data_IF_997552117048
#
_entry.id   IF_997552117048
#
_cell.length_a   1.000
_cell.length_b   1.000
_cell.length_c   1.000
_cell.angle_alpha   90.00
_cell.angle_beta   90.00
_cell.angle_gamma   90.00
#
_symmetry.space_group_name_H-M   'P 1'
#
loop_
_entity.id
_entity.type
_entity.pdbx_description
1 polymer ?
#
# COMPACT_ATOMS: atom_id res chain seq x y z
N UNK A 1 -13.65 -16.67 0.78
CA UNK A 1 -13.38 -15.57 -0.50
C UNK A 1 -14.95 -14.96 -0.47
N UNK A 2 -15.29 -13.62 -0.48
CA UNK A 2 -16.60 -12.84 -0.76
C UNK A 2 -16.38 -12.17 -2.40
N UNK A 3 -17.69 -12.24 -2.62
CA UNK A 3 -17.92 -11.47 -3.67
C UNK A 3 -17.56 -9.94 -3.65
N UNK A 4 -17.51 -9.35 -2.46
CA UNK A 4 -16.69 -7.64 -2.29
C UNK A 4 -15.30 -7.78 -1.98
N UNK A 5 -14.85 -9.08 -1.53
CA UNK A 5 -13.24 -9.47 -1.73
C UNK A 5 -12.80 -9.44 -3.30
N UNK A 6 -13.93 -10.51 -4.01
CA UNK A 6 -12.98 -10.55 -5.73
C UNK A 6 -13.13 -9.17 -6.32
N UNK A 7 -14.16 -8.22 -5.64
CA UNK A 7 -13.93 -7.18 -6.50
C UNK A 7 -12.97 -5.69 -6.24
N UNK A 8 -12.43 -5.97 -4.80
CA UNK A 8 -11.31 -5.58 -5.05
C UNK A 8 -9.91 -5.88 -5.32
N UNK A 9 -9.95 -7.20 -6.10
CA UNK A 9 -8.62 -7.60 -7.02
C UNK A 9 -8.99 -7.26 -8.32
N UNK A 10 -9.88 -6.23 -8.81
CA UNK A 10 -10.03 -5.85 -10.09
C UNK A 10 -9.43 -4.98 -10.32
N UNK A 11 -9.13 -4.92 -11.51
CA UNK A 11 -7.90 -3.66 -12.08
C UNK A 11 -8.65 -2.29 -12.75
N UNK A 12 -10.02 -2.53 -12.83
CA UNK A 12 -10.60 -1.38 -13.55
C UNK A 12 -12.00 -1.72 -13.16
N UNK A 13 -12.68 -0.57 -13.26
CA UNK A 13 -14.53 -0.86 -13.16
C UNK A 13 -15.12 -1.25 -14.55
N UNK A 14 -14.29 -1.61 -15.66
CA UNK A 14 -14.75 -1.91 -17.07
C UNK A 14 -14.50 -3.14 -16.90
N UNK A 15 -13.40 -3.90 -16.33
CA UNK A 15 -12.79 -5.37 -16.35
C UNK A 15 -13.69 -5.92 -14.91
N UNK A 16 -14.09 -5.14 -13.66
CA UNK A 16 -15.02 -5.78 -13.26
C UNK A 16 -16.23 -5.55 -13.69
N UNK A 17 -17.14 -4.75 -14.34
CA UNK A 17 -18.48 -5.01 -14.90
C UNK A 17 -18.46 -6.43 -15.77
N UNK A 18 -17.61 -6.15 -16.83
CA UNK A 18 -17.12 -7.29 -17.58
C UNK A 18 -17.03 -8.58 -17.30
N UNK A 19 -16.43 -8.48 -15.70
CA UNK A 19 -16.24 -9.93 -14.97
C UNK A 19 -17.36 -10.87 -14.32
N UNK A 20 -18.51 -9.82 -13.96
CA UNK A 20 -19.83 -9.89 -13.50
C UNK A 20 -20.77 -10.45 -14.30
N UNK A 21 -20.38 -10.14 -15.91
CA UNK A 21 -21.35 -10.29 -16.71
C UNK A 21 -20.84 -11.86 -17.21
N UNK A 22 -19.43 -12.35 -16.35
CA UNK A 22 -19.13 -13.60 -17.12
C UNK A 22 -19.47 -14.43 -15.92
N UNK A 23 -20.02 -13.97 -15.02
CA UNK A 23 -19.67 -14.97 -13.56
C UNK A 23 -21.65 -15.57 -13.88
N UNK A 24 -21.86 -16.59 -14.70
CA UNK A 24 -22.86 -17.13 -15.03
C UNK A 24 -22.27 -18.44 -15.72
N UNK A 25 -23.06 -19.30 -14.58
CA UNK A 25 -22.32 -20.86 -15.15
C UNK A 25 -22.51 -21.38 -16.62
N UNK A 26 -23.49 -21.26 -17.15
CA UNK A 26 -23.76 -21.70 -18.43
C UNK A 26 -22.82 -21.08 -19.76
N UNK A 27 -22.19 -20.25 -19.38
CA UNK A 27 -20.86 -19.49 -20.16
C UNK A 27 -19.80 -20.17 -19.79
N UNK A 28 -19.49 -21.09 -18.91
CA UNK A 28 -18.70 -22.30 -18.64
C UNK A 28 -18.67 -23.78 -19.05
N UNK A 29 -17.83 -23.90 -19.62
CA UNK A 29 -17.42 -25.41 -20.00
C UNK A 29 -17.12 -26.36 -19.05
N UNK A 30 -16.64 -25.45 -17.93
CA UNK A 30 -16.15 -26.50 -17.26
C UNK A 30 -15.29 -25.10 -16.20
N UNK A 31 -15.65 -26.16 -14.44
CA UNK A 31 -15.25 -24.97 -13.36
C UNK A 31 -15.37 -26.42 -12.20
N UNK A 32 -13.97 -26.19 -11.99
CA UNK A 32 -13.53 -26.83 -10.80
C UNK A 32 -12.46 -26.13 -10.10
N UNK A 33 -11.84 -26.67 -8.70
CA UNK A 33 -11.16 -26.49 -8.14
C UNK A 33 -10.84 -27.39 -6.86
N UNK A 34 -9.54 -27.24 -6.15
CA UNK A 34 -9.02 -27.73 -5.58
C UNK A 34 -8.84 -26.86 -4.33
N UNK A 35 -7.87 -27.36 -3.24
CA UNK A 35 -7.32 -26.86 -1.80
C UNK A 35 -6.20 -25.53 -2.14
N UNK A 36 -5.88 -25.52 -3.78
CA UNK A 36 -4.75 -24.56 -4.25
C UNK A 36 -4.95 -23.88 -5.25
N UNK A 37 -5.72 -24.41 -6.01
CA UNK A 37 -6.02 -24.05 -7.43
C UNK A 37 -7.15 -23.95 -7.67
N UNK A 38 -8.20 -22.84 -8.53
CA UNK A 38 -9.47 -22.66 -9.42
C UNK A 38 -9.10 -22.94 -10.52
N UNK A 39 -9.97 -23.46 -11.28
CA UNK A 39 -9.95 -23.32 -12.56
C UNK A 39 -11.28 -23.71 -13.27
N UNK A 40 -11.27 -22.89 -14.96
CA UNK A 40 -12.15 -23.59 -15.58
C UNK A 40 -12.10 -22.66 -17.19
N UNK A 41 -12.43 -23.42 -18.33
CA UNK A 41 -12.72 -23.12 -19.56
C UNK A 41 -13.92 -22.50 -19.63
N UNK A 42 -14.03 -20.99 -20.34
CA UNK A 42 -15.15 -20.17 -20.83
C UNK A 42 -14.90 -19.94 -22.20
N UNK A 43 -15.98 -20.46 -23.18
CA UNK A 43 -16.26 -19.81 -24.40
C UNK A 43 -16.16 -18.61 -25.26
N UNK A 44 -14.92 -18.64 -25.66
CA UNK A 44 -14.67 -16.77 -26.26
C UNK A 44 -15.11 -16.81 -27.62
N UNK A 45 -14.31 -15.57 -27.78
CA UNK A 45 -14.99 -15.21 -29.08
C UNK A 45 -13.86 -16.49 -30.48
N UNK A 46 -12.82 -16.83 -29.84
CA UNK A 46 -12.52 -18.16 -30.67
C UNK A 46 -13.08 -19.67 -30.57
N UNK A 47 -12.19 -20.19 -31.41
CA UNK A 47 -12.91 -22.02 -31.42
C UNK A 47 -12.76 -22.22 -30.50
N UNK A 48 -10.95 -22.10 -29.71
CA UNK A 48 -10.84 -22.54 -28.54
C UNK A 48 -11.44 -22.22 -27.37
N UNK A 49 -11.81 -22.61 -26.33
CA UNK A 49 -12.01 -22.00 -24.96
C UNK A 49 -10.93 -20.97 -24.83
N UNK A 50 -11.07 -20.11 -23.49
CA UNK A 50 -10.08 -19.58 -23.23
C UNK A 50 -9.89 -20.60 -21.70
N UNK A 51 -9.04 -20.76 -20.97
CA UNK A 51 -8.40 -21.35 -19.78
C UNK A 51 -8.04 -19.92 -19.07
N UNK A 52 -8.65 -20.39 -17.54
CA UNK A 52 -8.87 -19.67 -16.59
C UNK A 52 -8.25 -20.48 -15.79
N UNK A 53 -6.92 -19.31 -14.77
CA UNK A 53 -6.78 -20.06 -13.39
C UNK A 53 -6.29 -19.03 -12.26
N UNK A 54 -6.97 -19.40 -10.90
CA UNK A 54 -6.63 -18.84 -10.33
C UNK A 54 -5.37 -19.42 -8.79
N UNK A 55 -5.03 -19.09 -8.54
CA UNK A 55 -4.06 -19.82 -7.28
C UNK A 55 -4.49 -19.36 -6.54
N UNK A 56 -5.09 -19.68 -5.18
CA UNK A 56 -5.48 -19.41 -4.06
C UNK A 56 -4.88 -19.40 -2.89
N UNK A 57 -3.75 -19.84 -2.87
CA UNK A 57 -2.72 -19.60 -1.66
C UNK A 57 -1.93 -18.09 -1.90
N UNK A 58 -1.51 -17.99 -3.07
CA UNK A 58 -0.86 -16.31 -3.43
C UNK A 58 -2.14 -15.37 -4.33
N UNK A 59 -3.32 -15.98 -4.29
CA UNK A 59 -4.04 -14.94 -5.24
C UNK A 59 -3.24 -14.28 -6.41
N UNK A 60 -2.99 -15.30 -7.41
CA UNK A 60 -2.50 -15.54 -8.70
C UNK A 60 -3.49 -15.76 -9.81
N UNK A 61 -3.34 -14.95 -10.98
CA UNK A 61 -3.93 -15.53 -12.05
C UNK A 61 -3.15 -15.39 -13.47
N UNK A 62 -4.02 -16.06 -14.10
CA UNK A 62 -3.79 -16.78 -15.51
C UNK A 62 -4.88 -17.34 -16.36
N UNK A 63 -4.98 -16.41 -17.62
CA UNK A 63 -6.08 -17.07 -18.57
C UNK A 63 -5.03 -16.78 -19.74
N UNK A 64 -5.47 -17.55 -20.91
CA UNK A 64 -5.41 -17.69 -22.35
C UNK A 64 -5.86 -16.48 -23.20
N UNK A 65 -6.26 -15.69 -22.68
CA UNK A 65 -7.09 -14.76 -23.07
C UNK A 65 -6.31 -13.34 -23.91
N UNK A 66 -6.54 -12.68 -24.53
CA UNK A 66 -5.56 -12.00 -25.64
C UNK A 66 -5.23 -10.61 -24.18
N UNK A 67 -5.98 -10.29 -23.57
CA UNK A 67 -5.95 -9.25 -22.41
C UNK A 67 -4.73 -9.46 -21.64
N UNK A 68 -4.33 -7.38 -21.90
CA UNK A 68 -3.09 -7.39 -21.09
C UNK A 68 -3.50 -6.78 -19.35
N UNK A 69 -4.74 -6.79 -19.45
CA UNK A 69 -5.66 -6.47 -17.85
C UNK A 69 -5.43 -7.90 -16.85
N UNK A 70 -4.60 -8.06 -15.92
CA UNK A 70 -5.04 -9.12 -14.80
C UNK A 70 -5.24 -8.50 -13.79
N UNK A 71 -6.27 -8.87 -13.03
CA UNK A 71 -6.87 -10.42 -13.36
C UNK A 71 -8.00 -9.85 -14.27
N UNK A 72 -8.31 -10.67 -15.26
CA UNK A 72 -8.74 -10.16 -16.16
C UNK A 72 -10.30 -10.48 -16.16
N UNK A 73 -11.26 -10.25 -17.39
CA UNK A 73 -12.31 -10.38 -16.91
C UNK A 73 -12.64 -11.69 -16.96
N UNK A 74 -12.13 -12.89 -17.65
CA UNK A 74 -12.64 -14.19 -17.11
C UNK A 74 -12.27 -14.71 -15.46
N UNK A 75 -10.66 -14.42 -15.20
CA UNK A 75 -10.22 -14.73 -13.81
C UNK A 75 -11.22 -14.10 -12.92
N UNK A 76 -11.69 -12.60 -13.04
CA UNK A 76 -12.55 -11.83 -12.25
C UNK A 76 -14.28 -12.98 -12.01
N UNK A 77 -14.59 -13.32 -13.31
CA UNK A 77 -15.72 -14.13 -13.49
C UNK A 77 -16.19 -15.08 -12.99
N UNK A 78 -14.64 -16.05 -13.04
CA UNK A 78 -14.26 -17.70 -12.42
C UNK A 78 -14.39 -17.58 -10.82
N UNK A 79 -13.68 -16.33 -10.34
CA UNK A 79 -13.78 -16.29 -9.11
C UNK A 79 -14.58 -15.57 -8.22
N UNK A 80 -15.65 -14.53 -9.43
CA UNK A 80 -16.95 -14.58 -8.30
C UNK A 80 -18.07 -15.70 -8.48
N UNK A 81 -17.77 -16.57 -9.53
CA UNK A 81 -18.90 -18.08 -9.27
C UNK A 81 -18.69 -18.70 -8.01
N UNK A 82 -17.04 -18.20 -7.99
CA UNK A 82 -16.55 -19.56 -6.95
C UNK A 82 -16.75 -18.82 -5.70
N UNK A 83 -16.89 -17.15 -5.32
CA UNK A 83 -17.37 -16.83 -3.91
C UNK A 83 -18.89 -17.02 -4.24
N UNK A 84 -19.87 -17.15 -4.92
CA UNK A 84 -20.95 -17.45 -4.73
C UNK A 84 -21.24 -18.61 -4.41
N UNK A 85 -20.54 -19.34 -4.39
CA UNK A 85 -20.63 -20.87 -4.05
C UNK A 85 -21.83 -21.44 -5.22
N UNK A 86 -21.31 -21.09 -6.79
CA UNK A 86 -21.73 -21.78 -7.54
C UNK A 86 -22.06 -23.05 -7.70
N UNK A 87 -23.19 -23.78 -8.02
CA UNK A 87 -23.20 -25.48 -7.77
C UNK A 87 -22.68 -26.24 -8.58
N UNK A 88 -22.38 -25.52 -9.71
CA UNK A 88 -21.26 -26.23 -11.05
C UNK A 88 -20.00 -26.13 -10.88
N UNK A 89 -19.80 -26.12 -9.98
CA UNK A 89 -18.26 -25.96 -9.38
C UNK A 89 -18.07 -27.94 -8.94
N UNK A 90 -17.04 -27.99 -9.64
CA UNK A 90 -16.34 -29.80 -9.41
C UNK A 90 -15.15 -29.51 -8.70
N UNK A 91 -15.39 -29.96 -7.15
CA UNK A 91 -14.19 -30.87 -6.21
C UNK A 91 -13.20 -31.39 -7.24
N UNK A 92 -11.86 -31.43 -7.33
CA UNK A 92 -11.30 -32.32 -8.30
C UNK A 92 -9.70 -32.71 -7.72
N UNK A 93 -8.90 -33.33 -7.67
CA UNK A 93 -7.52 -33.33 -7.29
C UNK A 93 -6.94 -33.46 -8.71
N UNK A 94 -7.35 -33.72 -9.42
CA UNK A 94 -7.19 -34.35 -10.76
C UNK A 94 -6.77 -32.86 -11.83
N UNK A 95 -5.46 -32.50 -11.26
CA UNK A 95 -5.28 -30.99 -12.37
C UNK A 95 -5.01 -31.71 -13.43
N UNK A 96 -5.33 -30.50 -14.64
CA UNK A 96 -5.21 -30.63 -15.72
C UNK A 96 -3.49 -30.35 -16.02
N UNK A 97 -3.20 -30.66 -16.94
CA UNK A 97 -1.63 -30.51 -17.31
C UNK A 97 -1.29 -29.68 -17.65
N UNK A 98 -2.25 -28.44 -17.92
CA UNK A 98 -1.99 -26.74 -17.90
C UNK A 98 -2.04 -25.99 -17.08
N UNK A 99 -2.87 -26.23 -15.69
CA UNK A 99 -2.70 -26.23 -14.41
C UNK A 99 -1.47 -26.77 -13.42
N UNK A 100 -1.38 -28.06 -13.57
CA UNK A 100 0.06 -28.04 -12.30
C UNK A 100 1.38 -27.78 -13.37
N UNK A 101 1.64 -27.65 -14.45
CA UNK A 101 2.24 -27.17 -15.05
C UNK A 101 2.73 -25.38 -14.96
N UNK A 102 1.76 -24.52 -14.47
CA UNK A 102 1.46 -23.65 -14.17
C UNK A 102 1.89 -23.15 -12.67
N UNK A 103 0.98 -23.97 -12.02
CA UNK A 103 1.67 -23.66 -10.43
C UNK A 103 2.99 -24.40 -10.21
N UNK A 104 3.11 -25.16 -10.78
CA UNK A 104 4.63 -25.92 -10.41
C UNK A 104 6.15 -24.61 -10.76
N UNK A 105 5.49 -23.51 -11.93
CA UNK A 105 6.44 -23.16 -12.50
C UNK A 105 6.54 -22.16 -11.23
N UNK A 106 5.45 -21.60 -10.60
CA UNK A 106 5.40 -20.69 -10.02
C UNK A 106 6.00 -20.90 -8.03
N UNK A 107 5.63 -22.61 -7.90
CA UNK A 107 6.63 -22.82 -7.02
C UNK A 107 8.06 -23.01 -7.15
N UNK A 108 8.53 -23.15 -7.93
CA UNK A 108 10.32 -23.04 -8.79
C UNK A 108 10.58 -21.36 -8.65
N UNK A 109 9.71 -20.83 -9.07
CA UNK A 109 10.14 -18.93 -9.34
C UNK A 109 10.14 -19.12 -8.08
N UNK A 110 9.41 -18.80 -6.60
CA UNK A 110 9.19 -18.74 -5.51
C UNK A 110 10.80 -19.27 -5.22
N UNK A 111 10.55 -20.80 -4.87
CA UNK A 111 12.21 -20.99 -4.77
C UNK A 111 13.66 -20.67 -4.97
N UNK A 112 13.67 -20.08 -6.52
CA UNK A 112 14.60 -19.87 -7.10
C UNK A 112 14.86 -18.23 -6.85
N UNK A 113 14.12 -17.91 -6.19
CA UNK A 113 14.00 -16.41 -5.55
C UNK A 113 14.82 -16.16 -4.15
N UNK A 114 14.91 -17.37 -3.68
CA UNK A 114 15.57 -17.25 -2.11
C UNK A 114 16.09 -18.64 -2.32
N UNK A 115 17.15 -18.74 -3.01
CA UNK A 115 18.42 -18.50 -3.84
C UNK A 115 19.73 -17.64 -3.57
N UNK A 116 20.31 -17.60 -2.66
CA UNK A 116 21.79 -16.62 -2.78
C UNK A 116 22.21 -16.93 -3.99
N UNK A 117 22.00 -15.79 -4.74
CA UNK A 117 23.21 -15.40 -5.96
C UNK A 117 24.50 -16.20 -5.79
N UNK A 118 24.92 -16.46 -6.70
CA UNK A 118 26.69 -17.06 -7.02
C UNK A 118 27.96 -16.05 -6.07
N UNK A 119 28.76 -16.68 -5.43
CA UNK A 119 29.92 -16.32 -5.26
C UNK A 119 30.77 -15.31 -6.06
N UNK A 120 30.55 -14.07 -5.95
CA UNK A 120 31.46 -12.74 -6.05
C UNK A 120 32.64 -12.96 -4.70
N UNK A 121 33.51 -13.08 -4.93
CA UNK A 121 34.89 -12.67 -3.92
C UNK A 121 33.54 -11.77 -2.76
N UNK A 122 33.75 -12.18 -1.61
CA UNK A 122 32.68 -11.40 -1.02
C UNK A 122 33.64 -9.80 0.17
N UNK A 123 34.78 -10.12 -0.22
CA UNK A 123 35.77 -9.08 0.10
C UNK A 123 35.55 -7.58 -0.60
N UNK A 124 35.74 -8.36 -2.02
CA UNK A 124 35.50 -7.26 -3.56
C UNK A 124 34.41 -6.22 -3.03
N UNK A 125 33.22 -7.57 -3.03
CA UNK A 125 32.40 -7.10 -2.96
C UNK A 125 31.94 -6.06 -2.50
N UNK A 126 32.42 -6.13 -0.84
CA UNK A 126 32.04 -5.09 0.06
C UNK A 126 32.65 -3.92 -0.10
N UNK A 127 33.98 -3.69 -0.51
CA UNK A 127 34.89 -2.72 -0.83
C UNK A 127 34.31 -1.97 -1.91
N UNK A 128 33.65 -2.29 -3.00
CA UNK A 128 32.87 -1.61 -3.86
C UNK A 128 31.73 -1.43 -3.62
N UNK A 129 30.99 -1.82 -2.76
CA UNK A 129 29.98 -1.36 -1.87
C UNK A 129 29.64 -0.09 -1.16
N UNK A 130 31.41 -0.43 0.09
CA UNK A 130 31.80 0.54 0.89
C UNK A 130 31.87 2.00 -0.16
N UNK A 131 32.49 1.83 -1.27
CA UNK A 131 33.63 3.01 -2.15
C UNK A 131 31.73 3.09 -2.55
N UNK A 132 30.64 2.66 -3.23
CA UNK A 132 29.43 3.20 -3.95
C UNK A 132 29.23 3.83 -2.68
N UNK A 133 28.84 3.41 -1.73
CA UNK A 133 28.42 4.47 -0.99
C UNK A 133 28.48 5.77 -0.28
N UNK A 134 29.90 5.61 0.29
CA UNK A 134 31.02 6.50 0.25
C UNK A 134 30.79 8.34 -0.97
N UNK A 135 30.73 7.45 -2.17
CA UNK A 135 30.55 8.12 -3.67
C UNK A 135 28.89 8.88 -3.07
N UNK A 136 27.74 8.04 -3.01
CA UNK A 136 26.21 8.53 -2.98
C UNK A 136 26.59 9.31 -2.07
N UNK A 137 26.59 8.96 -0.51
CA UNK A 137 27.26 10.36 0.38
C UNK A 137 27.19 11.39 0.21
N UNK A 138 28.49 11.73 -0.71
CA UNK A 138 29.01 12.78 -1.36
C UNK A 138 28.37 13.57 -2.17
N UNK A 139 27.54 12.93 -3.33
CA UNK A 139 26.85 13.17 -4.29
C UNK A 139 25.32 13.64 -3.03
N UNK A 140 24.83 13.10 -2.43
CA UNK A 140 23.50 13.55 -1.85
C UNK A 140 24.07 14.89 -1.03
N UNK A 141 25.16 14.94 -0.10
CA UNK A 141 25.64 15.96 1.05
C UNK A 141 25.93 17.23 0.13
N UNK A 142 26.66 16.84 -1.56
CA UNK A 142 26.60 18.05 -2.48
C UNK A 142 24.48 18.46 -2.53
N UNK A 143 24.17 18.02 -3.19
CA UNK A 143 22.67 18.08 -3.26
C UNK A 143 22.10 18.67 -1.99
N UNK A 144 22.17 18.09 -1.24
CA UNK A 144 21.53 18.78 0.02
C UNK A 144 22.24 20.15 0.41
N UNK A 145 23.21 20.58 0.19
CA UNK A 145 23.78 21.71 0.38
C UNK A 145 22.87 22.84 -0.20
N UNK A 146 23.18 22.14 -1.69
CA UNK A 146 22.26 23.22 -3.04
C UNK A 146 20.57 23.53 -2.05
N UNK A 147 19.75 22.12 -2.09
CA UNK A 147 18.52 22.29 -1.89
C UNK A 147 18.68 23.09 -0.16
N UNK A 148 19.32 23.01 0.19
CA UNK A 148 19.20 23.82 1.44
C UNK A 148 19.22 25.45 1.23
N UNK A 149 20.05 25.67 0.58
CA UNK A 149 19.76 27.17 0.37
C UNK A 149 19.16 27.67 -0.97
N UNK A 150 19.05 26.73 -1.81
CA UNK A 150 17.55 26.99 -3.17
C UNK A 150 16.20 27.56 -1.70
N UNK A 151 15.69 26.70 -0.96
CA UNK A 151 14.65 26.71 0.38
C UNK A 151 15.04 28.16 0.84
N UNK A 152 16.34 28.52 0.98
CA UNK A 152 16.47 29.86 1.58
C UNK A 152 16.31 30.84 1.06
N UNK A 153 16.64 30.95 -0.49
CA UNK A 153 16.62 31.95 -1.17
C UNK A 153 14.98 31.89 -1.37
N UNK A 154 13.90 31.10 -1.87
CA UNK A 154 12.73 31.09 -1.89
C UNK A 154 12.12 31.54 -0.46
N UNK A 155 12.08 31.27 0.39
CA UNK A 155 11.31 31.80 1.83
C UNK A 155 12.24 33.57 1.58
N UNK A 156 13.38 33.94 1.51
CA UNK A 156 13.72 35.07 1.34
C UNK A 156 13.52 36.26 0.51
N UNK A 157 13.27 35.80 -0.45
CA UNK A 157 12.60 36.19 -1.72
C UNK A 157 10.84 36.55 -1.62
N UNK A 158 10.37 35.93 -0.64
CA UNK A 158 8.54 36.10 -0.26
C UNK A 158 8.45 34.99 -1.08
N UNK A 159 7.42 34.03 -0.38
CA UNK A 159 6.11 32.89 -0.72
C UNK A 159 5.24 33.54 -1.54
N UNK A 160 5.39 34.45 -2.08
CA UNK A 160 4.21 35.46 -2.87
C UNK A 160 4.68 35.00 -4.23
N UNK A 161 6.02 34.86 -4.58
CA UNK A 161 6.49 34.73 -5.93
C UNK A 161 6.06 33.51 -6.26
N UNK A 162 6.21 32.98 -5.26
CA UNK A 162 6.44 31.54 -6.23
C UNK A 162 4.91 30.71 -7.25
N UNK A 163 4.07 30.80 -7.50
CA UNK A 163 2.82 30.94 -8.40
C UNK A 163 3.76 31.42 -9.55
N UNK A 164 4.61 32.04 -9.67
CA UNK A 164 5.20 33.00 -10.50
C UNK A 164 6.19 32.15 -11.44
N UNK A 165 7.20 31.40 -10.74
CA UNK A 165 8.00 30.80 -11.32
C UNK A 165 7.35 29.53 -12.19
N UNK A 166 6.62 29.12 -12.04
CA UNK A 166 5.84 28.05 -13.41
C UNK A 166 6.70 26.72 -13.13
N UNK A 167 6.05 25.58 -13.45
CA UNK A 167 6.59 23.88 -13.33
C UNK A 167 7.74 23.63 -13.61
N UNK A 168 8.57 24.11 -14.47
CA UNK A 168 10.17 24.12 -15.17
C UNK A 168 10.95 24.81 -14.02
N UNK A 169 10.46 25.22 -13.04
CA UNK A 169 11.39 25.46 -12.11
C UNK A 169 11.64 25.06 -11.10
N UNK A 170 10.99 23.88 -10.87
CA UNK A 170 10.67 23.10 -9.81
C UNK A 170 11.21 21.99 -10.62
N UNK A 171 10.94 21.39 -11.64
CA UNK A 171 11.24 20.52 -12.22
C UNK A 171 13.14 20.40 -12.45
N UNK A 172 13.80 21.93 -13.27
CA UNK A 172 14.89 21.57 -13.10
C UNK A 172 15.62 21.77 -11.70
N UNK A 173 15.06 21.90 -10.65
CA UNK A 173 15.79 21.73 -9.50
C UNK A 173 15.55 20.48 -8.54
N UNK A 174 14.43 19.58 -9.26
CA UNK A 174 14.35 18.15 -8.81
C UNK A 174 15.09 17.28 -9.43
N UNK A 175 15.31 17.73 -10.96
CA UNK A 175 16.59 16.80 -11.45
C UNK A 175 18.10 17.19 -11.57
N UNK A 176 18.25 18.08 -10.47
CA UNK A 176 19.34 18.50 -10.01
C UNK A 176 19.56 17.72 -8.85
N UNK A 177 18.35 16.94 -7.72
CA UNK A 177 18.33 16.16 -7.23
C UNK A 177 18.59 14.68 -7.09
N UNK A 178 17.88 14.39 -8.41
CA UNK A 178 17.53 13.01 -8.97
C UNK A 178 19.53 12.91 -9.74
N UNK A 179 20.22 13.84 -10.17
CA UNK A 179 21.59 13.64 -10.07
C UNK A 179 22.80 13.77 -9.15
N UNK A 180 22.20 14.21 -7.80
CA UNK A 180 22.90 14.07 -6.60
C UNK A 180 22.79 12.69 -5.93
N UNK A 181 21.71 12.13 -6.37
CA UNK A 181 21.23 10.89 -5.68
C UNK A 181 20.10 10.87 -4.53
N UNK A 182 19.44 12.19 -4.55
CA UNK A 182 18.60 12.56 -3.89
C UNK A 182 17.17 12.44 -4.27
N UNK A 183 16.82 11.33 -4.54
CA UNK A 183 15.37 10.66 -5.94
C UNK A 183 14.18 11.78 -4.47
N UNK A 184 13.94 11.26 -2.97
CA UNK A 184 13.01 11.43 -2.24
C UNK A 184 13.05 12.82 -2.21
N UNK A 185 14.34 13.95 -1.77
CA UNK A 185 14.21 15.41 -2.25
C UNK A 185 13.48 15.67 -3.40
N UNK A 186 13.81 15.14 -4.86
CA UNK A 186 13.32 15.36 -5.71
C UNK A 186 12.22 15.15 -5.90
N UNK A 187 11.17 14.51 -5.67
CA UNK A 187 9.91 14.15 -5.06
C UNK A 187 9.41 15.25 -4.55
N UNK A 188 10.09 15.66 -3.33
CA UNK A 188 8.98 16.85 -2.49
C UNK A 188 9.39 18.33 -3.37
N UNK A 189 10.25 17.82 -4.13
CA UNK A 189 10.56 19.37 -5.25
C UNK A 189 9.40 19.72 -6.11
N UNK A 190 8.90 18.36 -6.71
CA UNK A 190 8.24 18.11 -7.58
C UNK A 190 6.88 18.32 -6.51
N UNK A 191 6.43 18.32 -5.70
CA UNK A 191 5.45 18.34 -4.69
C UNK A 191 4.66 20.03 -5.04
N UNK A 192 5.94 20.48 -4.91
CA UNK A 192 5.29 22.10 -5.55
C UNK A 192 4.30 22.31 -6.89
N UNK A 193 4.51 21.61 -8.26
CA UNK A 193 3.90 21.76 -8.79
C UNK A 193 2.28 21.24 -8.73
N UNK A 194 2.30 20.37 -7.50
CA UNK A 194 0.80 19.72 -7.29
C UNK A 194 0.18 20.66 -6.44
N UNK A 195 0.44 21.39 -5.78
CA UNK A 195 0.26 23.03 -5.36
C UNK A 195 -1.35 23.12 -5.64
N UNK A 196 -2.34 23.48 -5.05
CA UNK A 196 -3.19 24.61 -5.85
C UNK A 196 -3.24 25.83 -5.84
N UNK A 197 -2.41 27.17 -6.37
CA UNK A 197 -1.84 28.19 -6.14
C UNK A 197 -3.35 29.11 -6.40
N UNK A 198 -4.46 28.38 -7.31
CA UNK A 198 -5.91 29.56 -6.87
C UNK A 198 -6.14 29.39 -5.91
N UNK A 199 -6.33 28.54 -4.75
CA UNK A 199 -7.01 28.58 -3.46
C UNK A 199 -6.50 29.68 -2.66
N UNK A 200 -7.03 29.54 -1.30
CA UNK A 200 -6.87 30.76 0.09
C UNK A 200 -5.46 29.80 0.48
N UNK A 201 -5.24 28.46 0.92
CA UNK A 201 -4.50 27.88 1.59
C UNK A 201 -2.82 27.63 1.12
N UNK A 202 -2.98 28.02 -0.03
CA UNK A 202 -1.56 27.28 -1.08
C UNK A 202 -0.35 28.00 -0.40
N UNK A 203 -0.34 29.08 0.20
CA UNK A 203 0.53 29.59 0.99
C UNK A 203 1.25 28.49 2.27
N UNK A 204 0.01 28.14 2.99
CA UNK A 204 0.67 26.99 4.15
C UNK A 204 1.32 26.18 3.02
N UNK A 205 0.97 25.54 2.56
CA UNK A 205 1.02 23.94 1.45
C UNK A 205 2.61 24.82 1.09
N UNK A 206 3.11 25.95 0.99
CA UNK A 206 3.80 25.27 -0.10
C UNK A 206 5.10 25.73 1.30
N UNK A 207 4.82 27.05 2.19
CA UNK A 207 5.76 26.82 3.67
C UNK A 207 5.95 25.16 3.96
N UNK A 208 4.49 24.47 4.55
CA UNK A 208 5.05 23.04 4.61
C UNK A 208 5.53 22.46 4.17
N UNK A 209 5.80 22.25 2.96
CA UNK A 209 6.71 21.75 2.04
C UNK A 209 7.99 22.13 1.93
N UNK A 210 8.39 23.15 1.82
CA UNK A 210 9.97 24.36 2.26
C UNK A 210 10.20 23.56 3.84
N UNK A 211 9.26 23.59 4.58
CA UNK A 211 9.99 23.34 6.06
C UNK A 211 10.03 21.83 5.96
N UNK A 212 9.81 20.84 5.68
CA UNK A 212 9.78 19.54 5.31
C UNK A 212 11.26 19.39 4.32
N UNK A 213 11.11 19.74 3.56
CA UNK A 213 12.56 19.95 2.77
C UNK A 213 13.51 19.97 3.02
N UNK A 214 13.79 21.25 4.34
CA UNK A 214 13.98 21.66 4.92
C UNK A 214 14.73 20.96 6.45
N UNK A 215 14.15 20.06 7.06
CA UNK A 215 14.13 19.46 8.11
C UNK A 215 14.72 18.13 7.59
N UNK A 216 14.37 17.71 6.31
CA UNK A 216 15.35 16.33 5.59
C UNK A 216 16.94 17.06 5.53
N UNK A 217 16.56 18.35 5.40
CA UNK A 217 18.15 18.61 4.50
C UNK A 217 19.07 18.71 5.95
N UNK A 218 18.62 19.29 7.13
CA UNK A 218 19.33 19.40 8.29
C UNK A 218 19.19 18.16 9.02
N UNK A 219 18.36 17.13 9.38
CA UNK A 219 18.34 15.85 9.36
C UNK A 219 19.70 14.75 8.52
N UNK A 220 19.67 15.13 7.29
CA UNK A 220 20.66 14.17 6.96
C UNK A 220 22.20 15.32 7.11
N UNK A 221 22.46 16.54 7.23
CA UNK A 221 23.39 17.57 7.71
C UNK A 221 23.86 16.39 9.25
N UNK A 222 22.93 16.07 9.92
CA UNK A 222 23.57 15.55 11.44
C UNK A 222 23.06 13.97 11.35
N UNK A 223 22.93 13.19 10.17
CA UNK A 223 22.34 11.84 10.34
C UNK A 223 23.77 11.04 11.71
N UNK A 224 25.13 11.28 11.42
CA UNK A 224 26.15 10.92 12.51
C UNK A 224 25.34 11.00 13.94
N UNK A 225 24.86 11.85 13.91
CA UNK A 225 24.62 12.28 15.49
C UNK A 225 23.10 11.49 16.05
N UNK A 226 22.24 11.36 14.84
CA UNK A 226 20.71 10.62 15.18
C UNK A 226 21.12 9.18 15.39
N UNK A 227 19.88 8.28 16.38
CA UNK A 227 20.45 6.85 16.65
C UNK A 227 19.98 6.52 15.17
N UNK A 228 20.58 5.20 15.41
CA UNK A 228 20.37 4.45 14.34
C UNK A 228 19.61 4.15 13.39
N UNK A 229 18.26 3.46 14.68
CA UNK A 229 16.83 3.41 13.16
C UNK A 229 16.19 5.14 12.93
N UNK A 230 16.75 5.67 13.50
CA UNK A 230 16.56 6.97 12.47
C UNK A 230 16.94 7.83 11.69
N UNK A 231 18.59 7.01 11.88
CA UNK A 231 19.37 7.60 10.69
C UNK A 231 18.67 6.50 9.41
N UNK A 232 18.19 5.41 9.56
CA UNK A 232 17.66 4.62 8.20
C UNK A 232 16.21 5.02 7.84
N UNK A 233 15.73 5.77 8.64
CA UNK A 233 14.50 6.75 8.44
C UNK A 233 14.70 8.44 7.57
N UNK A 234 15.39 8.50 7.89
CA UNK A 234 16.49 9.89 7.19
C UNK A 234 17.12 9.51 6.03
N UNK A 235 17.79 8.58 5.75
CA UNK A 235 18.00 7.84 4.32
C UNK A 235 16.98 7.50 3.53
N UNK A 236 16.00 6.86 4.08
CA UNK A 236 14.65 6.46 3.39
C UNK A 236 13.83 8.11 2.51
N UNK A 237 13.74 8.75 3.44
CA UNK A 237 13.02 10.25 2.85
C UNK A 237 13.73 10.97 1.84
N UNK A 238 15.24 10.77 2.29
CA UNK A 238 16.20 11.15 1.07
C UNK A 238 16.28 10.25 -0.13
N UNK A 239 15.71 9.41 -0.33
CA UNK A 239 15.53 8.66 -1.34
C UNK A 239 16.63 7.18 -1.28
N UNK A 240 17.82 7.40 -0.23
CA UNK A 240 18.62 6.28 0.16
C UNK A 240 18.11 5.00 0.58
N UNK A 241 17.05 4.48 0.21
CA UNK A 241 16.43 3.65 1.52
C UNK A 241 16.84 2.49 0.53
N UNK A 242 16.78 1.24 1.60
CA UNK A 242 17.40 -0.25 1.14
C UNK A 242 16.29 -0.79 0.26
N UNK A 243 16.85 -1.77 -0.50
CA UNK A 243 15.89 -2.66 -1.61
C UNK A 243 15.58 -3.96 -0.86
N UNK A 244 14.61 -4.45 -1.07
CA UNK A 244 14.13 -5.96 -0.39
C UNK A 244 14.81 -7.21 -0.84
N UNK A 245 15.71 -6.78 -1.60
CA UNK A 245 17.20 -7.65 -1.72
C UNK A 245 18.02 -7.34 -0.59
N UNK A 246 18.17 -6.44 -0.21
CA UNK A 246 18.98 -6.07 1.20
C UNK A 246 18.58 -5.85 2.57
N UNK A 247 17.34 -6.58 2.77
CA UNK A 247 16.69 -6.92 4.47
C UNK A 247 17.45 -8.05 4.13
N UNK A 248 18.83 -8.31 5.37
CA UNK A 248 19.35 -9.62 5.48
C UNK A 248 18.37 -10.25 6.79
N UNK A 249 18.60 -11.37 7.13
CA UNK A 249 18.53 -12.28 8.29
C UNK A 249 17.84 -11.80 9.64
N UNK A 250 18.83 -10.66 9.55
CA UNK A 250 18.87 -9.60 10.88
C UNK A 250 17.56 -8.57 11.15
N UNK A 251 16.71 -8.72 10.10
CA UNK A 251 15.56 -8.03 9.84
C UNK A 251 14.70 -8.20 10.96
N UNK A 252 13.94 -7.41 12.07
CA UNK A 252 12.78 -8.29 12.87
C UNK A 252 11.95 -8.18 11.73
N UNK A 253 11.13 -10.26 12.26
CA UNK A 253 10.74 -10.81 11.69
C UNK A 253 9.65 -11.23 12.33
N UNK A 254 8.06 -11.09 12.37
CA UNK A 254 6.79 -11.27 13.07
C UNK A 254 6.00 -12.25 11.80
N UNK A 255 5.93 -13.60 12.49
CA UNK A 255 4.57 -14.07 12.10
C UNK A 255 3.10 -14.12 13.16
N UNK A 256 2.70 -13.53 12.07
CA UNK A 256 1.38 -13.03 12.44
C UNK A 256 0.07 -13.90 11.52
N UNK A 257 -0.93 -13.47 12.47
CA UNK A 257 -3.02 -13.25 11.22
C UNK A 257 -2.83 -11.90 11.08
N UNK A 258 -2.60 -11.50 9.94
CA UNK A 258 -2.34 -10.06 9.42
C UNK A 258 -3.79 -9.64 8.66
N UNK A 259 -4.60 -8.96 9.54
CA UNK A 259 -6.10 -7.88 8.66
C UNK A 259 -5.28 -7.18 7.63
N UNK A 260 -6.02 -7.15 6.44
CA UNK A 260 -5.86 -5.93 5.32
C UNK A 260 -6.65 -4.90 5.48
N UNK A 261 -5.95 -4.09 6.92
CA UNK A 261 -7.39 -2.46 6.79
C UNK A 261 -7.27 -1.73 6.12
N UNK A 262 -6.91 -1.45 5.15
CA UNK A 262 -7.16 -1.11 3.53
C UNK A 262 -6.40 -1.21 2.63
N UNK A 263 -6.71 -0.32 1.63
CA UNK A 263 -6.02 -0.62 0.41
C UNK A 263 -6.09 0.91 -0.43
N UNK A 264 -4.83 1.31 -1.01
CA UNK A 264 -5.15 2.77 -1.60
C UNK A 264 -4.04 2.13 -3.04
N UNK A 265 -4.41 2.64 -4.08
CA UNK A 265 -3.62 2.51 -5.38
C UNK A 265 -3.22 3.98 -5.97
N UNK A 266 -2.03 4.26 -5.83
CA UNK A 266 -1.50 5.65 -6.70
C UNK A 266 -0.77 5.46 -8.16
N UNK A 267 -1.22 6.29 -9.14
CA UNK A 267 -0.35 5.65 -10.12
C UNK A 267 0.78 7.11 -10.71
N UNK A 268 1.88 6.75 -10.57
CA UNK A 268 3.11 7.66 -11.08
C UNK A 268 3.83 6.97 -11.60
N UNK A 269 4.27 8.09 -12.56
CA UNK A 269 5.03 7.88 -14.77
C UNK A 269 5.19 6.37 -14.66
N UNK A 270 3.90 5.93 -15.04
CA UNK A 270 3.24 4.28 -15.51
C UNK A 270 3.35 2.96 -14.38
N UNK A 271 3.89 3.51 -13.48
CA UNK A 271 4.34 2.61 -11.90
C UNK A 271 3.16 3.02 -11.33
N UNK A 272 1.94 1.82 -11.44
CA UNK A 272 1.14 1.70 -9.72
C UNK A 272 1.74 1.06 -8.72
N UNK A 273 1.53 2.08 -7.28
CA UNK A 273 2.23 2.04 -6.39
C UNK A 273 0.20 1.55 -5.66
N UNK A 274 0.73 0.36 -5.16
CA UNK A 274 -0.50 -0.02 -4.14
C UNK A 274 0.06 -0.50 -2.43
N UNK A 275 -0.03 1.00 -1.68
CA UNK A 275 -0.56 0.91 -0.57
C UNK A 275 -1.04 -0.40 0.15
N UNK A 276 -0.98 -1.64 1.08
CA UNK A 276 -1.64 -1.88 1.89
C UNK A 276 -1.49 -2.14 3.21
N UNK A 277 -2.42 -1.58 4.37
CA UNK A 277 -1.94 -1.00 5.46
C UNK A 277 -2.98 -2.66 6.22
N UNK A 278 -1.98 -2.52 7.18
CA UNK A 278 -2.42 -4.07 7.61
C UNK A 278 -2.38 -3.94 9.37
N UNK A 279 -3.27 -5.08 10.61
CA UNK A 279 -3.26 -5.43 11.51
C UNK A 279 -3.06 -6.58 11.95
N UNK A 280 -1.95 -7.01 12.68
CA UNK A 280 -1.91 -8.43 13.50
C UNK A 280 -2.73 -8.35 14.54
N UNK A 281 -3.22 -9.61 14.56
CA UNK A 281 -4.23 -9.84 15.52
C UNK A 281 -3.58 -10.64 16.94
N UNK A 282 -2.58 -11.23 17.03
CA UNK A 282 -1.27 -11.57 18.06
C UNK A 282 -0.64 -10.72 18.77
N UNK A 283 0.33 -9.73 17.67
CA UNK A 283 1.26 -8.77 18.20
C UNK A 283 0.71 -7.52 18.06
N UNK A 284 -0.01 -7.35 17.63
CA UNK A 284 -1.03 -5.66 17.90
C UNK A 284 0.06 -4.95 17.01
N UNK A 285 0.87 -5.42 16.36
CA UNK A 285 1.32 -4.67 15.32
C UNK A 285 0.92 -3.83 14.50
N UNK A 286 1.07 -2.82 13.50
CA UNK A 286 0.47 -2.54 12.28
C UNK A 286 1.96 -2.92 11.53
N UNK A 287 1.44 -3.30 10.39
CA UNK A 287 2.22 -2.95 8.94
C UNK A 287 1.64 -2.23 7.61
N UNK A 288 2.83 -1.97 6.66
CA UNK A 288 2.19 -1.52 5.50
C UNK A 288 3.40 -2.09 4.53
N UNK A 289 2.73 -2.62 3.46
CA UNK A 289 3.41 -3.59 2.12
C UNK A 289 2.83 -2.80 1.35
N UNK A 290 4.33 -2.27 0.62
CA UNK A 290 3.98 -1.64 -0.61
C UNK A 290 4.00 -2.89 -2.13
N UNK A 291 3.34 -2.83 -2.64
CA UNK A 291 3.06 -3.84 -3.91
C UNK A 291 3.27 -2.96 -4.91
N UNK A 292 4.39 -3.11 -6.01
CA UNK A 292 4.67 -2.18 -7.67
C UNK A 292 3.67 -2.82 -9.06
N UNK A 293 3.68 -2.23 -9.44
CA UNK A 293 3.30 -2.53 -11.19
C UNK A 293 3.28 -1.92 -12.10
N UNK A 294 3.58 -2.45 -13.09
CA UNK A 294 3.86 -1.29 -14.47
C UNK A 294 3.18 -1.89 -15.52
N UNK A 295 2.18 -0.58 -16.22
CA UNK A 295 1.28 -0.45 -16.79
C UNK A 295 0.63 -1.19 -16.45
N UNK A 296 -0.62 -1.71 -17.19
CA UNK A 296 -1.61 -2.65 -17.16
C UNK A 296 -1.46 -3.80 -16.70
N UNK A 297 0.13 -4.05 -15.31
CA UNK A 297 0.17 -5.67 -15.16
C UNK A 297 -0.93 -5.49 -13.70
N UNK A 298 -1.51 -6.60 -13.38
CA UNK A 298 -1.73 -7.02 -12.23
C UNK A 298 -0.59 -6.85 -11.01
N UNK A 299 -1.04 -6.69 -10.16
CA UNK A 299 -0.25 -6.58 -8.69
C UNK A 299 -0.85 -8.26 -8.14
N UNK A 300 0.74 -8.48 -8.62
CA UNK A 300 0.57 -9.89 -7.65
C UNK A 300 0.93 -9.78 -6.44
N UNK A 301 -0.16 -9.85 -5.12
CA UNK A 301 0.54 -9.88 -4.12
C UNK A 301 -0.45 -11.21 -3.11
N UNK A 302 -0.43 -11.64 -2.42
CA UNK A 302 -0.72 -12.45 -1.40
C UNK A 302 -1.86 -12.01 -0.22
N UNK A 303 -2.18 -10.54 -0.09
CA UNK A 303 -2.89 -10.03 0.66
C UNK A 303 -3.78 -9.85 -0.45
N UNK A 304 -4.82 -10.08 0.10
CA UNK A 304 -6.40 -10.23 -0.48
C UNK A 304 -6.87 -9.11 0.74
N UNK A 305 -7.60 -7.66 0.83
CA UNK A 305 -8.26 -6.75 1.10
C UNK A 305 -9.73 -7.50 2.14
N UNK A 306 -9.38 -6.48 3.27
CA UNK A 306 -10.41 -7.60 4.29
C UNK A 306 -10.51 -9.12 4.39
N UNK A 307 -9.23 -9.62 4.46
CA UNK A 307 -8.81 -11.01 4.85
C UNK A 307 -7.89 -10.73 5.80
N UNK A 308 -7.93 -12.29 6.78
CA UNK A 308 -6.30 -12.22 7.00
C UNK A 308 -5.97 -13.40 6.70
N UNK A 309 -4.57 -12.80 6.73
CA UNK A 309 -3.11 -13.35 5.77
C UNK A 309 -2.51 -14.11 6.98
N UNK A 310 -2.33 -15.40 6.99
CA UNK A 310 -1.17 -15.99 7.98
C UNK A 310 0.24 -15.93 7.25
N UNK A 311 1.15 -14.77 7.82
CA UNK A 311 2.07 -14.28 7.10
C UNK A 311 3.43 -14.23 8.39
N UNK A 312 4.39 -14.79 7.79
CA UNK A 312 5.77 -13.43 8.29
C UNK A 312 6.29 -12.53 7.04
N UNK A 313 6.02 -11.71 8.04
CA UNK A 313 6.30 -9.98 7.54
C UNK A 313 7.93 -9.86 8.05
N UNK A 314 8.67 -9.04 7.33
CA UNK A 314 9.99 -8.70 7.99
C UNK A 314 9.80 -7.09 7.24
N UNK A 315 10.08 -6.35 8.60
CA UNK A 315 10.10 -5.40 9.05
C UNK A 315 11.58 -4.60 8.39
N UNK A 316 11.32 -3.04 7.46
CA UNK A 316 12.49 -2.08 8.14
C UNK A 316 13.01 -1.40 8.34
N UNK A 317 14.28 -1.35 8.75
CA UNK A 317 14.54 -0.76 9.79
C UNK A 317 14.12 0.81 9.85
N UNK A 318 13.17 1.25 11.57
CA UNK A 318 13.05 2.58 11.41
C UNK A 318 13.08 2.62 12.61
N UNK A 319 12.82 3.53 13.39
CA UNK A 319 12.79 4.18 14.92
C UNK A 319 11.37 4.09 14.71
N UNK A 320 10.72 3.92 14.03
CA UNK A 320 9.04 2.85 14.12
C UNK A 320 9.01 2.47 12.82
N UNK A 321 9.46 0.95 12.86
CA UNK A 321 9.00 -0.36 11.89
C UNK A 321 7.54 -0.31 11.56
N UNK A 322 7.35 -0.23 10.54
CA UNK A 322 5.87 -0.09 10.54
C UNK A 322 5.95 -0.78 8.57
N UNK A 323 6.70 -0.04 7.84
CA UNK A 323 7.00 -0.63 6.18
C UNK A 323 7.61 -2.27 6.44
N UNK A 324 7.04 -3.32 5.87
CA UNK A 324 7.19 -4.23 5.77
C UNK A 324 7.81 -5.08 4.43
N UNK A 325 7.67 -6.55 4.22
CA UNK A 325 7.70 -7.18 3.23
C UNK A 325 7.15 -8.29 3.45
N UNK A 326 6.56 -9.46 2.90
CA UNK A 326 5.68 -10.68 3.13
C UNK A 326 7.18 -11.70 2.62
N UNK A 327 7.64 -12.16 3.67
CA UNK A 327 8.48 -13.20 3.52
C UNK A 327 8.23 -14.54 3.30
N UNK A 328 6.85 -14.85 4.00
CA UNK A 328 6.06 -16.06 3.87
C UNK A 328 4.72 -15.73 3.95
N UNK A 329 4.05 -16.36 3.73
CA UNK A 329 2.68 -16.32 3.39
C UNK A 329 1.93 -17.72 3.15
N UNK A 330 1.11 -18.34 4.26
CA UNK A 330 0.75 -19.83 4.58
C UNK A 330 -0.52 -20.20 4.09
N UNK A 331 -1.51 -19.17 3.95
CA UNK A 331 -2.68 -19.16 3.86
C UNK A 331 -3.49 -18.20 4.42
N UNK A 332 -5.20 -18.33 4.99
CA UNK A 332 -6.00 -17.24 5.21
C UNK A 332 -6.43 -17.72 6.33
N UNK A 333 -7.03 -17.05 7.05
CA UNK A 333 -8.35 -17.10 8.23
C UNK A 333 -9.73 -16.80 7.61
N UNK A 334 -10.35 -17.39 7.88
CA UNK A 334 -11.91 -16.62 7.63
C UNK A 334 -12.45 -16.28 8.94
N UNK A 335 -12.04 -16.92 10.48
CA UNK A 335 -12.96 -16.03 11.70
C UNK A 335 -11.66 -15.05 11.77
N UNK A 336 -13.01 -13.83 11.78
CA UNK A 336 -11.71 -13.04 12.54
C UNK A 336 -11.67 -12.71 14.31
N UNK A 337 -10.69 -12.79 14.58
CA UNK A 337 -10.39 -12.70 16.24
C UNK A 337 -10.79 -11.41 16.63
N UNK A 338 -10.90 -11.41 18.41
CA UNK A 338 -11.44 -9.86 19.25
C UNK A 338 -9.71 -9.43 19.02
N UNK A 339 -9.67 -8.42 18.18
CA UNK A 339 -9.02 -7.34 18.04
C UNK A 339 -8.75 -6.70 19.47
N UNK A 340 -7.25 -5.96 19.73
CA UNK A 340 -7.26 -4.96 20.42
C UNK A 340 -6.83 -3.67 20.01
N UNK A 341 -7.82 -2.88 19.94
CA UNK A 341 -8.32 -1.93 18.83
C UNK A 341 -8.13 -0.89 20.31
N UNK A 342 -8.01 0.50 19.99
CA UNK A 342 -8.06 2.21 20.40
C UNK A 342 -9.36 2.48 20.95
N UNK A 343 -9.73 2.50 22.16
CA UNK A 343 -11.14 2.86 23.10
C UNK A 343 -11.76 4.05 22.27
N UNK A 344 -10.88 4.94 22.05
CA UNK A 344 -11.33 6.49 21.64
C UNK A 344 -9.77 7.32 21.02
N UNK A 345 -10.38 8.34 20.95
CA UNK A 345 -9.39 8.87 20.27
C UNK A 345 -7.99 9.60 21.18
N UNK A 346 -8.63 9.96 22.43
CA UNK A 346 -7.08 9.85 23.54
C UNK A 346 -5.97 9.24 23.42
N UNK A 347 -6.27 8.05 23.31
CA UNK A 347 -5.75 6.44 23.28
C UNK A 347 -4.78 6.37 22.23
N UNK A 348 -5.60 6.69 20.82
CA UNK A 348 -5.07 6.70 19.59
C UNK A 348 -3.83 8.39 19.68
N UNK A 349 -4.36 9.08 20.45
CA UNK A 349 -3.52 10.44 19.96
C UNK A 349 -2.08 10.08 20.74
N UNK A 350 -2.37 9.37 21.68
CA UNK A 350 -1.10 9.36 22.79
C UNK A 350 -0.30 8.47 21.85
N UNK A 351 -0.62 7.47 21.28
CA UNK A 351 0.11 6.85 20.26
C UNK A 351 0.76 7.09 19.17
N UNK A 352 -0.12 8.15 18.42
CA UNK A 352 0.39 9.33 17.24
C UNK A 352 1.80 9.99 18.03
N UNK A 353 1.35 10.66 19.28
CA UNK A 353 2.31 11.30 19.69
C UNK A 353 3.57 10.93 20.02
N UNK A 354 3.61 9.10 20.73
CA UNK A 354 4.93 7.95 20.83
C UNK A 354 5.69 8.08 19.40
N UNK A 355 4.55 7.70 18.47
CA UNK A 355 5.24 7.51 17.18
C UNK A 355 5.92 9.02 16.22
N UNK A 356 5.57 9.92 16.63
CA UNK A 356 6.00 11.37 16.35
C UNK A 356 7.39 11.34 17.01
N UNK A 357 7.07 11.32 18.35
CA UNK A 357 8.51 11.05 19.15
C UNK A 357 9.94 10.10 18.54
N UNK A 358 9.38 9.24 18.24
CA UNK A 358 10.49 8.19 17.60
C UNK A 358 10.76 8.46 16.33
N UNK A 359 9.65 8.92 15.35
CA UNK A 359 9.83 8.98 13.82
C UNK A 359 9.09 10.19 13.49
N UNK A 360 9.86 11.23 13.27
CA UNK A 360 8.78 12.92 13.02
C UNK A 360 8.18 13.23 11.72
N UNK A 361 8.44 12.30 11.14
CA UNK A 361 7.88 12.04 9.48
C UNK A 361 6.94 10.84 9.09
N UNK A 362 6.33 10.26 10.29
CA UNK A 362 5.21 9.36 10.06
C UNK A 362 3.97 10.21 9.91
N UNK A 363 3.78 10.46 8.20
CA UNK A 363 2.55 10.76 8.12
C UNK A 363 1.50 10.13 7.51
N UNK A 364 1.47 8.81 7.40
CA UNK A 364 0.21 7.97 7.32
C UNK A 364 -0.13 6.77 7.90
N UNK A 365 -0.50 7.52 9.66
CA UNK A 365 -0.76 5.87 10.39
C UNK A 365 -1.90 5.70 10.22
N UNK A 366 -2.16 4.11 10.50
CA UNK A 366 -3.18 3.14 10.44
C UNK A 366 -3.68 3.51 12.16
N UNK A 367 -4.99 3.58 12.22
CA UNK A 367 -5.36 3.46 13.81
C UNK A 367 -6.37 2.53 13.74
N UNK A 368 -6.78 1.74 14.54
CA UNK A 368 -7.73 1.19 14.40
C UNK A 368 -8.92 1.61 15.69
N UNK A 369 -10.38 1.92 16.00
CA UNK A 369 -10.72 2.78 16.77
C UNK A 369 -11.91 2.04 17.17
N UNK A 370 -12.31 1.87 18.51
CA UNK A 370 -13.69 1.66 18.81
C UNK A 370 -14.77 2.67 18.84
N UNK A 371 -15.77 2.40 18.98
CA UNK A 371 -17.04 3.29 19.19
C UNK A 371 -16.88 4.78 18.37
N UNK A 372 -16.98 4.90 17.25
CA UNK A 372 -16.72 5.86 16.26
C UNK A 372 -18.00 5.87 15.79
N UNK A 373 -18.82 7.10 15.72
CA UNK A 373 -19.93 7.80 15.42
C UNK A 373 -19.47 8.65 14.29
N UNK A 374 -20.00 8.75 12.54
CA UNK A 374 -20.39 9.53 11.86
C UNK A 374 -21.30 10.79 12.58
N UNK A 375 -20.62 12.13 11.88
CA UNK A 375 -21.58 13.03 12.84
C UNK A 375 -21.40 14.23 11.31
N UNK A 376 -22.32 14.74 11.11
CA UNK A 376 -21.90 16.32 10.10
C UNK A 376 -22.13 16.91 10.72
N UNK A 377 -21.25 18.87 10.97
CA UNK A 377 -21.26 19.71 11.34
C UNK A 377 -21.04 20.64 9.86
N UNK A 378 -22.20 21.73 9.90
CA UNK A 378 -22.31 22.10 8.57
C UNK A 378 -22.17 21.38 7.45
N UNK A 379 -21.48 21.36 6.48
CA UNK A 379 -20.71 20.78 5.60
C UNK A 379 -19.78 20.13 5.63
N UNK A 380 -19.11 19.48 6.33
CA UNK A 380 -18.22 18.64 6.88
C UNK A 380 -18.16 17.57 7.83
N UNK A 381 -17.74 16.68 7.17
CA UNK A 381 -18.11 14.92 7.94
C UNK A 381 -16.87 14.87 8.99
N UNK A 382 -17.39 14.33 10.25
CA UNK A 382 -16.35 13.74 11.15
C UNK A 382 -16.91 12.55 11.60
N UNK A 383 -15.34 11.99 12.50
CA UNK A 383 -15.82 10.97 13.35
C UNK A 383 -16.11 11.34 14.46
N UNK A 384 -16.50 11.15 15.57
CA UNK A 384 -17.00 11.33 16.85
C UNK A 384 -16.47 10.09 17.74
N UNK A 385 -15.89 10.10 19.06
CA UNK A 385 -15.57 8.89 19.86
C UNK A 385 -16.62 8.92 20.97
N UNK A 386 -16.97 7.67 21.51
CA UNK A 386 -17.07 7.90 23.04
C UNK A 386 -17.05 8.87 24.25
N UNK A 387 -16.16 9.75 23.96
CA UNK A 387 -15.56 11.53 24.83
C UNK A 387 -15.94 12.38 23.83
N UNK A 388 -17.08 12.33 22.89
CA UNK A 388 -16.79 13.36 22.23
C UNK A 388 -16.04 14.03 21.59
N UNK A 389 -14.88 13.49 21.46
CA UNK A 389 -13.71 13.99 21.04
C UNK A 389 -14.12 13.75 19.37
N UNK A 390 -13.68 14.97 18.70
CA UNK A 390 -13.37 14.62 16.66
C UNK A 390 -12.60 14.65 16.63
N UNK A 391 -12.33 13.82 14.87
CA UNK A 391 -11.38 14.26 14.00
C UNK A 391 -12.25 14.36 12.46
N UNK A 392 -11.49 15.02 11.99
CA UNK A 392 -12.52 15.79 10.41
C UNK A 392 -12.09 14.25 9.42
N UNK A 393 -12.89 14.11 8.90
CA UNK A 393 -12.82 13.33 7.40
C UNK A 393 -12.70 14.33 6.82
N UNK A 394 -11.12 13.53 5.97
CA UNK A 394 -10.56 14.06 4.44
C UNK A 394 -11.53 14.25 3.59
N UNK A 395 -11.58 15.98 3.11
CA UNK A 395 -12.77 16.45 2.30
C UNK A 395 -12.54 15.71 0.80
N UNK A 396 -11.87 14.60 0.43
CA UNK A 396 -11.06 14.37 -0.76
C UNK A 396 -11.93 13.15 -0.20
N UNK A 397 -12.12 12.40 0.47
CA UNK A 397 -12.88 11.22 0.99
C UNK A 397 -14.77 11.07 0.22
N UNK A 398 -14.70 10.13 -0.82
CA UNK A 398 -15.61 10.06 -1.74
C UNK A 398 -17.20 9.70 -0.70
N UNK A 399 -18.04 11.15 -1.10
CA UNK A 399 -19.40 11.68 -0.12
C UNK A 399 -19.90 9.96 0.02
N UNK A 400 -20.13 9.12 -1.41
CA UNK A 400 -20.81 7.70 -1.33
C UNK A 400 -20.15 6.79 -0.53
N UNK A 401 -19.07 6.48 -0.43
CA UNK A 401 -18.76 6.01 0.98
C UNK A 401 -19.11 6.58 2.05
N UNK A 402 -19.18 7.32 2.59
CA UNK A 402 -20.03 7.71 3.97
C UNK A 402 -21.24 7.92 3.86
N UNK A 403 -22.08 8.09 3.03
CA UNK A 403 -23.66 7.56 3.12
C UNK A 403 -23.65 5.86 2.98
N UNK A 404 -22.90 5.23 2.46
CA UNK A 404 -22.84 3.70 2.47
C UNK A 404 -22.66 3.48 4.02
N UNK A 405 -21.76 4.02 4.80
CA UNK A 405 -20.88 3.82 6.44
C UNK A 405 -22.29 3.93 6.98
N UNK A 406 -23.44 5.24 6.36
CA UNK A 406 -24.65 5.92 7.64
C UNK A 406 -25.96 4.69 7.29
N UNK A 407 -25.89 4.25 5.87
CA UNK A 407 -26.32 3.46 5.86
C UNK A 407 -26.67 1.91 6.48
N UNK A 408 -25.28 1.55 6.40
CA UNK A 408 -24.73 0.32 7.46
C UNK A 408 -24.89 0.60 8.85
N UNK A 409 -24.50 1.51 9.07
CA UNK A 409 -25.06 1.33 10.86
C UNK A 409 -26.07 2.17 11.46
N UNK A 410 -26.60 2.89 10.49
CA UNK A 410 -28.02 3.52 11.03
C UNK A 410 -27.71 4.42 11.47
N UNK A 411 -26.31 5.06 11.93
CA UNK A 411 -25.70 6.24 12.54
C UNK A 411 -25.14 6.04 14.02
N UNK A 412 -25.28 4.60 14.52
CA UNK A 412 -24.91 4.11 15.45
C UNK A 412 -23.10 4.20 15.57
N UNK A 413 -22.79 4.44 16.61
CA UNK A 413 -21.20 3.91 17.02
C UNK A 413 -20.66 2.75 16.33
N UNK A 414 -19.49 2.63 15.65
CA UNK A 414 -19.00 1.70 15.44
C UNK A 414 -17.23 1.25 15.26
N UNK A 415 -17.02 0.55 15.07
CA UNK A 415 -15.61 -0.23 15.07
C UNK A 415 -14.73 0.83 13.68
N UNK A 416 -14.21 1.56 13.40
CA UNK A 416 -13.43 1.81 11.99
C UNK A 416 -11.68 1.98 12.15
N UNK A 417 -11.28 1.11 11.34
CA UNK A 417 -9.93 1.35 10.56
C UNK A 417 -9.71 2.82 10.15
N UNK A 418 -9.24 3.82 9.91
CA UNK A 418 -8.85 5.14 9.87
C UNK A 418 -7.43 5.45 9.62
N UNK A 419 -7.05 5.83 8.29
CA UNK A 419 -5.68 6.25 8.60
C UNK A 419 -5.18 8.00 8.85
N UNK A 420 -4.94 7.74 9.72
CA UNK A 420 -4.77 9.20 10.06
C UNK A 420 -3.79 10.11 9.49
N UNK A 421 -4.02 11.47 8.93
CA UNK A 421 -3.05 12.12 8.05
C UNK A 421 -3.33 13.67 8.08
N UNK A 422 -2.18 14.39 8.85
CA UNK A 422 -1.63 15.85 8.35
C UNK A 422 -3.47 16.55 9.46
N UNK A 423 -4.01 15.58 10.49
CA UNK A 423 -4.68 15.84 11.20
C UNK A 423 -6.52 15.75 11.10
N UNK A 424 -6.67 15.15 9.66
CA UNK A 424 -7.69 14.42 9.14
C UNK A 424 -7.57 13.00 9.49
N UNK A 425 -8.74 12.37 9.39
CA UNK A 425 -9.04 10.77 8.90
C UNK A 425 -9.50 10.28 7.69
N UNK A 426 -9.15 8.99 7.45
CA UNK A 426 -9.47 8.82 6.15
C UNK A 426 -10.09 7.39 6.26
N UNK A 427 -11.26 7.08 6.26
CA UNK A 427 -11.49 5.57 6.54
C UNK A 427 -11.16 4.82 5.87
N UNK A 428 -10.67 3.86 6.54
CA UNK A 428 -10.08 2.17 5.61
C UNK A 428 -10.63 1.08 5.24
N UNK A 429 -11.83 0.55 6.79
CA UNK A 429 -12.61 0.38 6.31
C UNK A 429 -13.50 0.23 7.94
N UNK A 430 -14.23 -0.87 8.05
CA UNK A 430 -14.74 -0.55 9.16
C UNK A 430 -15.44 -2.30 10.05
N UNK A 431 -15.57 -2.76 11.08
CA UNK A 431 -15.88 -4.26 11.60
C UNK A 431 -17.25 -4.02 12.24
N UNK A 432 -18.39 -4.39 11.36
CA UNK A 432 -19.49 -5.27 11.93
C UNK A 432 -19.98 -6.48 12.12
N UNK A 433 -20.65 -6.86 12.86
CA UNK A 433 -20.06 -8.45 13.64
C UNK A 433 -18.95 -8.83 13.60
N UNK A 434 -18.88 -10.18 13.02
CA UNK A 434 -17.85 -11.45 12.59
C UNK A 434 -17.22 -10.71 11.45
N UNK A 435 -17.38 -9.74 10.33
CA UNK A 435 -17.55 -9.44 9.34
C UNK A 435 -16.20 -7.94 9.25
N UNK A 436 -15.41 -7.98 8.68
CA UNK A 436 -14.41 -6.68 8.44
C UNK A 436 -14.72 -6.20 6.40
N UNK A 437 -15.64 -5.23 6.50
CA UNK A 437 -15.78 -4.16 5.89
C UNK A 437 -14.74 -3.03 5.08
N UNK A 438 -13.87 -3.26 4.08
CA UNK A 438 -13.40 -2.32 2.98
C UNK A 438 -14.15 -0.88 2.40
N UNK A 439 -13.42 0.22 2.62
CA UNK A 439 -14.28 1.73 2.26
C UNK A 439 -12.90 2.33 1.00
N UNK A 440 -11.70 1.46 1.76
CA UNK A 440 -10.52 2.27 0.66
C UNK A 440 -10.20 1.05 -0.48
N UNK A 441 -9.87 1.87 -1.78
CA UNK A 441 -9.43 1.19 -3.18
C UNK A 441 -8.49 1.68 -4.05
#
# INVERSE_FOLDING_TARGET
MTEEQVVQLAPDAASLKAGKALAVENKWVTLSYNSRVLWGEVQGSGKEPYRTQVDLQQTAFKCSCPSRKFPCKHGLGLLLLFAKSAPGFKNSEDEPVWVSEWIGKRQTKAEKAAEPAAEVNPEQKEKDRLKRQQQRYQKVEAGVGELSQWLRDMVRTGTLSVPEKGPRYFEQTAARMVDAQATGLANGVKAFNHIAYSGSNWQSEVLKQCSQLYLWTQAFKNLPQLPPPLQEDVKNAIGWGRSAKDLGEEAESVTDDWLVLGRMSREEDRITVQQNWLYGYTSGRIALILNFSYQNAGVETPLVPGRISKATLQFYPSAFPFRALVAEHRGYENMYPQANVFPDFSEAETFLNQTWQAQPWADEIPLWVDQLQLVKAENDWYLRDNKSQVMSIDSAFDEMKILQLLALSGGQPMRLAILYSEGYVYPLGFQLDATYHLLSV
#
